data_IF_272986010538
#
_entry.id   IF_272986010538
#
_cell.length_a   1.000
_cell.length_b   1.000
_cell.length_c   1.000
_cell.angle_alpha   90.00
_cell.angle_beta   90.00
_cell.angle_gamma   90.00
#
_symmetry.space_group_name_H-M   'P 1'
#
loop_
_entity.id
_entity.type
_entity.pdbx_description
1 polymer ?
#
# COMPACT_ATOMS: atom_id res chain seq x y z
N UNK A 1 1.44 10.26 24.96
CA UNK A 1 1.11 9.59 24.00
C UNK A 1 1.47 8.70 23.57
N UNK A 2 1.90 7.82 22.72
CA UNK A 2 3.04 6.67 22.07
C UNK A 2 2.23 7.28 20.80
N UNK A 3 3.23 7.71 19.81
CA UNK A 3 2.85 7.91 18.31
C UNK A 3 3.01 6.53 17.91
N UNK A 4 1.55 6.95 16.41
CA UNK A 4 1.12 5.59 15.77
C UNK A 4 1.30 5.72 14.77
N UNK A 5 1.57 4.95 13.51
CA UNK A 5 2.09 5.01 12.46
C UNK A 5 0.91 4.24 11.59
N UNK A 6 0.72 4.50 10.34
CA UNK A 6 -0.35 4.24 9.22
C UNK A 6 1.33 4.20 8.08
N UNK A 7 1.35 2.63 7.83
CA UNK A 7 2.40 2.60 6.73
C UNK A 7 1.31 2.82 4.98
N UNK A 8 2.08 2.83 4.29
CA UNK A 8 1.71 2.70 2.91
C UNK A 8 2.98 2.22 2.17
N UNK A 9 2.42 0.84 1.75
CA UNK A 9 3.33 -0.14 0.83
C UNK A 9 2.87 -0.63 -0.57
N UNK A 10 4.02 -1.37 -1.58
CA UNK A 10 3.53 -1.67 -2.44
C UNK A 10 4.46 -1.25 -3.61
N UNK A 11 4.37 -1.70 -4.96
CA UNK A 11 5.94 -2.06 -5.58
C UNK A 11 6.11 -0.36 -6.57
N UNK A 12 6.98 -0.57 -7.10
CA UNK A 12 7.60 0.89 -7.82
C UNK A 12 6.07 0.76 -9.03
N UNK A 13 6.27 2.06 -8.90
CA UNK A 13 5.02 2.18 -10.56
C UNK A 13 3.43 1.84 -9.76
N UNK A 14 3.09 1.62 -8.91
CA UNK A 14 1.80 0.76 -8.60
C UNK A 14 0.81 2.08 -8.29
N UNK A 15 1.25 3.09 -7.93
CA UNK A 15 0.64 4.67 -7.97
C UNK A 15 0.34 4.95 -6.58
N UNK A 16 1.19 4.55 -5.67
CA UNK A 16 1.40 4.34 -4.06
C UNK A 16 1.57 5.87 -3.57
N UNK A 17 2.48 6.88 -3.80
CA UNK A 17 2.89 8.37 -3.74
C UNK A 17 1.79 8.70 -4.24
N UNK A 18 1.28 8.51 -5.45
CA UNK A 18 -0.33 9.42 -6.20
C UNK A 18 -1.62 9.22 -5.01
N UNK A 19 -1.79 8.16 -4.39
CA UNK A 19 -2.24 7.60 -3.75
C UNK A 19 -2.54 8.32 -2.31
N UNK A 20 -1.20 8.06 -1.64
CA UNK A 20 -0.83 9.03 -0.41
C UNK A 20 -0.90 10.83 -0.86
N UNK A 21 -0.63 11.14 -1.67
CA UNK A 21 -1.12 12.49 -1.93
C UNK A 21 -2.44 12.88 -2.28
N UNK A 22 -3.30 11.96 -2.76
CA UNK A 22 -5.02 11.92 -3.03
C UNK A 22 -5.46 11.62 -1.57
N UNK A 23 -4.98 11.29 -0.96
CA UNK A 23 -6.24 11.04 0.56
C UNK A 23 -5.40 12.38 1.80
N UNK A 24 -4.11 12.77 1.67
CA UNK A 24 -3.58 13.41 2.56
C UNK A 24 -3.54 15.15 2.55
N UNK A 25 -3.93 15.47 0.45
CA UNK A 25 -3.19 16.89 0.19
C UNK A 25 -1.87 16.85 0.73
N UNK A 26 -1.17 15.83 0.85
CA UNK A 26 0.34 16.24 1.52
C UNK A 26 1.08 15.67 -0.31
N UNK A 27 1.95 16.88 -0.56
CA UNK A 27 2.91 16.36 -1.51
C UNK A 27 4.46 15.93 -1.39
N UNK A 28 3.94 14.81 -1.36
CA UNK A 28 5.27 13.40 -1.31
C UNK A 28 6.68 13.90 -2.26
N UNK A 29 7.57 14.44 -1.63
CA UNK A 29 8.68 15.03 -2.23
C UNK A 29 8.92 13.62 -3.41
N UNK A 30 9.58 14.24 -4.15
CA UNK A 30 10.20 13.02 -5.27
C UNK A 30 11.06 12.44 -5.06
N UNK A 31 11.99 11.73 -4.62
CA UNK A 31 12.76 11.53 -4.05
C UNK A 31 14.40 11.66 -5.18
N UNK A 32 15.12 12.50 -4.59
CA UNK A 32 16.43 13.09 -5.90
C UNK A 32 17.02 11.25 -6.28
N UNK A 33 17.43 12.14 -7.69
CA UNK A 33 17.49 10.99 -8.44
C UNK A 33 18.04 9.50 -8.14
N UNK A 34 17.80 8.16 -8.04
CA UNK A 34 18.27 7.39 -7.35
C UNK A 34 19.70 7.01 -7.36
N UNK A 35 20.00 6.11 -6.52
CA UNK A 35 21.30 6.00 -6.37
C UNK A 35 21.45 5.81 -4.78
N UNK A 36 21.80 6.41 -3.50
CA UNK A 36 22.60 6.80 -2.54
C UNK A 36 21.59 6.79 -1.69
N UNK A 37 19.89 7.24 -1.33
CA UNK A 37 19.47 7.33 -0.40
C UNK A 37 17.76 6.75 -0.41
N UNK A 38 17.12 5.23 0.23
CA UNK A 38 16.12 5.18 0.14
C UNK A 38 16.03 5.78 1.43
N UNK A 39 14.55 6.59 1.26
CA UNK A 39 14.05 7.27 2.27
C UNK A 39 13.04 7.16 2.66
N UNK A 40 11.59 6.75 3.52
CA UNK A 40 10.21 6.97 3.95
C UNK A 40 9.65 8.91 3.79
N UNK A 41 8.90 8.35 2.90
CA UNK A 41 8.27 10.11 2.88
C UNK A 41 7.79 9.90 4.36
N UNK A 42 7.11 11.11 4.92
CA UNK A 42 6.10 11.00 6.18
C UNK A 42 6.11 12.11 6.59
N UNK A 43 4.99 12.34 6.95
CA UNK A 43 4.21 13.45 7.64
C UNK A 43 3.88 13.04 8.91
N UNK A 44 3.14 14.02 9.82
CA UNK A 44 2.59 13.47 11.50
C UNK A 44 1.15 14.93 11.31
N UNK A 45 0.34 13.99 11.68
CA UNK A 45 -1.03 15.09 12.44
C UNK A 45 -1.75 14.13 13.31
N UNK A 46 -1.66 14.78 14.81
CA UNK A 46 -1.50 14.45 15.80
C UNK A 46 -1.06 13.30 16.54
N UNK A 47 -1.14 12.52 16.93
CA UNK A 47 -0.65 11.43 17.41
C UNK A 47 -0.32 10.28 16.05
N UNK A 48 -0.28 10.26 15.32
CA UNK A 48 -0.39 9.49 14.22
C UNK A 48 0.80 9.52 13.15
N UNK A 49 1.64 9.23 12.55
CA UNK A 49 2.66 9.45 11.30
C UNK A 49 2.10 9.01 10.27
N UNK A 50 2.04 9.55 8.99
CA UNK A 50 1.57 8.43 7.66
C UNK A 50 2.98 8.46 6.81
N UNK A 51 3.28 7.25 6.80
CA UNK A 51 4.44 6.75 5.77
C UNK A 51 4.33 6.50 4.11
N UNK A 52 4.76 6.96 3.49
CA UNK A 52 4.97 6.16 2.03
C UNK A 52 6.65 5.55 2.07
N UNK A 53 6.14 4.21 2.03
CA UNK A 53 7.78 3.35 2.35
C UNK A 53 8.08 3.63 0.59
N UNK A 54 9.02 3.29 0.54
CA UNK A 54 10.18 2.85 -0.71
C UNK A 54 9.35 2.09 -1.34
N UNK A 55 9.10 2.55 -2.42
CA UNK A 55 8.44 1.29 -3.99
C UNK A 55 8.90 -0.46 -3.88
N UNK A 56 8.70 -1.17 -3.04
CA UNK A 56 9.11 -2.57 -2.87
C UNK A 56 9.32 -3.42 -4.54
N UNK A 57 10.45 -4.33 -3.97
CA UNK A 57 10.81 -4.96 -5.30
C UNK A 57 11.34 -4.53 -6.67
N UNK A 58 11.56 -4.78 -7.93
CA UNK A 58 12.29 -4.87 -8.76
C UNK A 58 12.51 -2.70 -9.02
N UNK A 59 13.15 -2.16 -9.23
CA UNK A 59 13.22 -1.07 -9.47
C UNK A 59 13.58 -0.94 -10.76
N UNK A 60 12.77 -0.97 -12.15
CA UNK A 60 13.07 -0.56 -13.50
C UNK A 60 14.28 0.70 -13.25
N UNK A 61 15.25 -0.09 -14.23
CA UNK A 61 16.68 0.92 -14.37
C UNK A 61 17.61 0.72 -13.32
N UNK A 62 17.62 0.02 -12.22
CA UNK A 62 18.42 -0.21 -11.02
C UNK A 62 19.10 -2.04 -11.30
N UNK A 63 20.00 -1.94 -10.76
CA UNK A 63 20.32 -3.03 -10.13
C UNK A 63 19.88 -4.18 -8.97
N UNK A 64 19.93 -5.50 -9.28
CA UNK A 64 19.05 -6.30 -8.59
C UNK A 64 19.72 -5.95 -7.18
N UNK A 65 20.87 -5.60 -6.94
CA UNK A 65 21.30 -5.91 -5.40
C UNK A 65 20.50 -4.38 -5.21
N UNK A 66 20.54 -3.03 -5.45
CA UNK A 66 19.62 -2.23 -5.24
C UNK A 66 17.87 -2.72 -4.88
N UNK A 67 17.67 -3.19 -5.79
CA UNK A 67 15.88 -3.98 -5.74
C UNK A 67 16.16 -4.75 -4.42
N UNK A 68 17.27 -5.67 -4.06
CA UNK A 68 17.43 -6.31 -2.51
C UNK A 68 17.25 -5.49 -1.59
N UNK A 69 18.40 -4.59 -1.34
CA UNK A 69 17.97 -3.64 -0.62
C UNK A 69 17.01 -3.06 -0.33
N UNK A 70 16.25 -2.55 -1.20
CA UNK A 70 14.90 -1.59 -0.88
C UNK A 70 13.98 -2.39 0.18
N UNK A 71 13.84 -4.14 -0.54
CA UNK A 71 13.56 -5.09 -0.16
C UNK A 71 13.93 -5.24 1.22
N UNK A 72 14.87 -5.17 1.61
CA UNK A 72 15.59 -5.31 3.33
C UNK A 72 15.22 -4.31 4.18
N UNK A 73 15.45 -2.61 3.30
CA UNK A 73 15.30 -1.48 4.29
C UNK A 73 13.28 -1.71 4.67
N UNK A 74 12.61 -2.20 3.60
CA UNK A 74 10.97 -1.99 3.93
C UNK A 74 10.91 -2.95 5.31
N UNK A 75 11.37 -4.08 4.80
CA UNK A 75 10.52 -5.00 5.76
C UNK A 75 11.81 -4.62 7.04
N UNK A 76 12.89 -4.32 7.30
CA UNK A 76 13.61 -4.20 8.43
C UNK A 76 12.78 -2.71 9.14
N UNK A 77 12.35 -1.76 8.36
CA UNK A 77 11.53 -0.82 8.86
C UNK A 77 10.23 -1.20 9.45
N UNK A 78 9.39 -2.10 8.96
CA UNK A 78 8.34 -2.77 9.53
C UNK A 78 8.74 -3.14 10.50
N UNK A 79 9.46 -4.30 11.00
CA UNK A 79 9.87 -4.72 12.03
C UNK A 79 10.16 -4.21 13.00
N UNK A 80 11.28 -3.11 12.87
CA UNK A 80 11.56 -2.27 13.88
C UNK A 80 10.35 -1.25 14.13
N UNK A 81 9.18 -0.86 13.44
CA UNK A 81 8.22 -0.08 13.86
C UNK A 81 7.29 -1.23 14.29
N UNK A 82 7.45 -2.31 14.15
CA UNK A 82 5.76 -3.16 13.65
C UNK A 82 5.39 -2.72 15.58
N UNK A 83 5.55 -2.72 16.19
CA UNK A 83 4.48 -1.88 17.48
C UNK A 83 4.12 -0.45 17.81
N UNK A 84 4.57 0.06 16.47
CA UNK A 84 3.73 1.69 16.57
C UNK A 84 2.64 1.58 15.33
N UNK A 85 3.12 0.90 14.34
CA UNK A 85 2.05 0.42 13.39
C UNK A 85 0.74 0.23 13.38
N UNK A 86 -0.46 1.13 13.61
CA UNK A 86 -1.35 0.64 13.56
C UNK A 86 -2.53 0.06 12.35
N UNK A 87 -2.16 0.65 11.19
CA UNK A 87 -2.30 -0.24 10.11
C UNK A 87 -1.68 -0.15 8.85
N UNK A 88 -1.56 -1.00 7.62
CA UNK A 88 -0.95 -0.79 6.03
C UNK A 88 -1.78 -0.26 5.24
N UNK A 89 -1.70 0.42 4.60
CA UNK A 89 -2.44 0.63 3.07
C UNK A 89 -1.59 -0.07 2.17
N UNK A 90 -1.60 -1.26 1.62
CA UNK A 90 -0.99 -2.02 0.70
C UNK A 90 -1.37 -1.30 -0.90
N UNK A 91 -0.51 -1.08 -1.87
CA UNK A 91 -1.32 -0.47 -3.07
C UNK A 91 -0.57 -1.54 -4.54
N UNK A 92 -1.70 -1.49 -5.16
CA UNK A 92 -1.45 -2.84 -6.34
C UNK A 92 -1.99 -2.05 -7.43
N UNK A 93 -1.40 -2.00 -8.44
CA UNK A 93 -1.84 -1.85 -9.87
C UNK A 93 -2.61 -3.12 -10.21
N UNK A 94 -4.09 -2.56 -10.04
CA UNK A 94 -5.04 -3.81 -10.49
C UNK A 94 -5.68 -4.23 -11.78
N UNK A 95 -4.81 -2.99 -13.17
CA UNK A 95 -4.82 -2.88 -14.35
C UNK A 95 -3.72 -4.32 -15.03
N UNK A 96 -2.69 -4.31 -13.90
CA UNK A 96 -1.45 -5.44 -14.33
C UNK A 96 -1.37 -6.63 -13.53
N UNK A 97 -2.24 -6.66 -11.98
CA UNK A 97 -1.40 -7.50 -11.24
C UNK A 97 -1.51 -8.82 -11.44
N UNK A 98 -2.75 -9.31 -12.10
CA UNK A 98 -2.78 -10.81 -12.89
C UNK A 98 -1.73 -11.27 -13.94
N UNK A 99 -1.04 -10.09 -14.64
CA UNK A 99 -0.64 -10.40 -15.91
C UNK A 99 0.87 -10.60 -15.08
N UNK A 100 1.10 -9.62 -14.12
CA UNK A 100 2.26 -10.00 -13.33
C UNK A 100 2.78 -11.22 -12.71
N UNK A 101 1.42 -11.24 -11.70
CA UNK A 101 1.45 -12.36 -10.69
C UNK A 101 1.71 -13.38 -11.85
N UNK A 102 1.31 -13.71 -12.82
CA UNK A 102 0.83 -14.99 -13.79
C UNK A 102 2.70 -15.29 -14.28
N UNK A 103 3.08 -14.03 -14.46
CA UNK A 103 4.61 -13.86 -15.03
C UNK A 103 5.63 -14.52 -14.05
N UNK A 104 5.11 -14.43 -12.53
CA UNK A 104 6.04 -14.54 -11.17
C UNK A 104 5.98 -16.19 -10.94
N UNK A 105 4.94 -16.29 -10.95
CA UNK A 105 4.44 -18.20 -11.14
C UNK A 105 5.22 -19.04 -12.32
N UNK A 106 4.81 -18.44 -13.31
CA UNK A 106 5.34 -19.54 -14.00
C UNK A 106 7.16 -19.36 -14.49
N UNK A 107 7.69 -18.81 -13.19
CA UNK A 107 9.04 -18.56 -12.84
C UNK A 107 9.25 -19.39 -11.61
N UNK A 108 8.58 -19.85 -10.92
CA UNK A 108 8.59 -20.79 -9.82
C UNK A 108 8.79 -19.73 -8.65
N UNK A 109 8.16 -18.57 -8.61
CA UNK A 109 8.09 -17.40 -7.62
C UNK A 109 7.00 -16.99 -7.69
N UNK A 110 6.84 -16.56 -5.82
CA UNK A 110 5.78 -16.34 -5.81
C UNK A 110 5.55 -14.22 -5.90
N UNK A 111 4.49 -14.05 -6.43
CA UNK A 111 4.30 -12.57 -6.90
C UNK A 111 4.39 -11.85 -5.47
N UNK A 112 5.48 -10.78 -5.87
CA UNK A 112 5.88 -9.68 -4.73
C UNK A 112 4.77 -9.38 -4.28
N UNK A 113 3.53 -8.84 -4.89
CA UNK A 113 2.20 -8.25 -3.98
C UNK A 113 1.55 -8.88 -3.44
N UNK A 114 1.47 -10.54 -3.48
CA UNK A 114 1.29 -11.76 -2.59
C UNK A 114 2.12 -11.59 -1.02
N UNK A 115 3.23 -12.02 -1.77
CA UNK A 115 4.29 -11.52 -0.64
C UNK A 115 4.28 -10.40 0.65
N UNK A 116 4.08 -9.28 -0.29
CA UNK A 116 3.69 -8.28 0.33
C UNK A 116 2.22 -8.05 1.30
N UNK A 117 1.52 -8.97 0.59
CA UNK A 117 -0.13 -8.94 1.24
C UNK A 117 -0.19 -9.89 2.49
N UNK A 118 0.84 -10.83 2.47
CA UNK A 118 0.91 -11.60 3.84
C UNK A 118 1.38 -11.43 4.86
N UNK A 119 2.79 -10.58 4.15
CA UNK A 119 3.62 -10.17 5.53
C UNK A 119 2.80 -9.35 5.94
N UNK A 120 2.28 -8.22 5.56
CA UNK A 120 1.48 -7.23 6.28
C UNK A 120 0.59 -8.01 6.78
N UNK A 121 -0.03 -8.55 6.90
CA UNK A 121 -1.34 -9.18 7.53
C UNK A 121 -0.42 -9.83 8.72
N UNK A 122 0.68 -10.55 8.99
CA UNK A 122 1.27 -11.24 9.46
C UNK A 122 1.81 -9.86 11.09
N UNK A 123 2.21 -8.68 10.27
CA UNK A 123 2.96 -7.52 11.22
C UNK A 123 1.69 -6.48 11.62
N UNK A 124 1.24 -6.14 10.82
CA UNK A 124 0.48 -4.87 10.75
C UNK A 124 -0.90 -5.57 11.58
N UNK A 125 -2.22 -4.45 12.88
CA UNK A 125 -3.31 -5.08 12.60
C UNK A 125 -4.34 -5.11 12.04
N UNK A 126 -3.84 -4.20 10.82
CA UNK A 126 -4.95 -4.46 9.88
C UNK A 126 -4.14 -3.58 8.66
N UNK A 127 -4.98 -4.55 7.64
CA UNK A 127 -4.10 -4.32 5.87
C UNK A 127 -5.59 -3.67 5.37
N UNK A 128 -5.65 -2.62 4.26
CA UNK A 128 -6.27 -1.77 3.47
C UNK A 128 -5.50 -2.28 1.92
N UNK A 129 -6.62 -3.12 1.39
CA UNK A 129 -5.63 -3.23 0.05
C UNK A 129 -6.13 -1.77 -1.22
N UNK A 130 -5.64 -1.30 -1.41
CA UNK A 130 -5.71 -0.15 -2.29
C UNK A 130 -5.40 -0.85 -3.78
N UNK A 131 -6.75 -1.38 -4.76
CA UNK A 131 -6.60 -1.81 -6.04
C UNK A 131 -6.44 -0.44 -6.66
N UNK A 132 -5.60 -0.09 -7.15
CA UNK A 132 -5.21 1.62 -7.46
C UNK A 132 -5.26 1.24 -9.36
N UNK A 133 -5.65 2.35 -9.83
CA UNK A 133 -5.55 2.79 -11.46
C UNK A 133 -6.61 1.61 -12.03
N UNK A 134 -8.16 2.01 -11.19
CA UNK A 134 -9.36 1.52 -11.81
C UNK A 134 -10.00 2.29 -13.06
N UNK A 135 -9.47 3.05 -13.49
CA UNK A 135 -9.19 3.67 -14.80
C UNK A 135 -9.05 3.12 -15.85
N UNK A 136 -7.86 2.22 -16.00
CA UNK A 136 -7.54 1.24 -16.65
C UNK A 136 -7.77 -0.24 -16.22
N UNK A 137 -9.02 -0.39 -15.74
CA UNK A 137 -9.46 -1.91 -15.55
C UNK A 137 -10.52 -2.08 -16.39
N UNK A 138 -11.06 -2.43 -17.49
CA UNK A 138 -12.11 -3.06 -18.13
C UNK A 138 -13.11 -3.72 -17.38
N UNK A 139 -12.70 -4.94 -16.92
CA UNK A 139 -13.59 -5.95 -16.46
C UNK A 139 -13.59 -6.06 -14.72
N UNK A 140 -14.34 -5.26 -14.15
CA UNK A 140 -14.52 -5.38 -12.96
C UNK A 140 -13.65 -6.52 -12.14
N UNK A 141 -14.70 -7.89 -12.37
CA UNK A 141 -14.59 -9.10 -12.15
C UNK A 141 -13.37 -9.70 -12.15
N UNK A 142 -12.41 -9.09 -12.63
CA UNK A 142 -11.07 -9.01 -12.74
C UNK A 142 -10.91 -9.03 -11.13
N UNK A 143 -11.43 -8.48 -10.31
CA UNK A 143 -10.96 -8.78 -9.16
C UNK A 143 -11.26 -9.48 -7.87
N UNK A 144 -12.14 -10.37 -8.22
CA UNK A 144 -12.67 -12.05 -8.22
C UNK A 144 -11.45 -12.90 -8.09
N UNK A 145 -10.17 -12.30 -9.00
CA UNK A 145 -9.28 -13.33 -9.40
C UNK A 145 -7.71 -12.63 -8.55
N UNK A 146 -8.23 -10.97 -8.30
CA UNK A 146 -6.87 -10.76 -7.55
C UNK A 146 -7.51 -10.88 -6.11
N UNK A 147 -8.34 -11.44 -5.53
CA UNK A 147 -9.27 -11.92 -4.15
C UNK A 147 -8.82 -12.72 -4.14
N UNK A 148 -9.21 -13.48 -4.94
CA UNK A 148 -8.80 -15.76 -4.80
C UNK A 148 -6.92 -15.60 -4.78
N UNK A 149 -6.16 -14.98 -5.69
CA UNK A 149 -4.88 -14.85 -5.16
C UNK A 149 -4.48 -14.40 -4.21
N UNK A 150 -5.13 -13.94 -3.59
CA UNK A 150 -4.81 -13.00 -2.13
C UNK A 150 -5.12 -13.96 -0.68
N UNK A 151 -5.81 -15.15 -0.99
CA UNK A 151 -6.51 -15.62 0.21
C UNK A 151 -7.98 -15.90 0.00
N UNK A 152 -8.63 -14.94 -0.44
CA UNK A 152 -9.94 -14.34 -0.33
C UNK A 152 -10.82 -15.22 -1.12
N UNK A 153 -12.08 -15.58 -0.59
CA UNK A 153 -12.83 -16.32 -1.58
C UNK A 153 -14.00 -15.45 -2.15
N UNK A 154 -14.35 -15.55 -3.50
CA UNK A 154 -15.22 -14.58 -4.28
C UNK A 154 -16.44 -14.56 -4.22
N UNK A 155 -17.34 -13.52 -4.23
CA UNK A 155 -17.35 -12.28 -5.20
C UNK A 155 -15.90 -11.44 -3.97
N UNK A 156 -15.41 -10.04 -4.88
CA UNK A 156 -14.55 -9.45 -3.97
C UNK A 156 -15.08 -8.69 -3.62
N UNK A 157 -16.69 -8.15 -3.96
CA UNK A 157 -17.09 -7.52 -2.87
C UNK A 157 -17.78 -7.98 -1.66
N UNK A 158 -17.70 -9.10 -0.65
CA UNK A 158 -17.34 -9.64 0.13
C UNK A 158 -16.54 -9.14 0.89
N UNK A 159 -15.02 -8.82 0.57
CA UNK A 159 -14.10 -8.06 1.12
C UNK A 159 -13.92 -6.62 1.09
N UNK A 160 -14.94 -6.40 0.71
CA UNK A 160 -14.70 -4.53 0.80
C UNK A 160 -14.31 -3.65 2.06
N UNK A 161 -13.94 -4.92 3.13
CA UNK A 161 -13.47 -4.23 4.41
C UNK A 161 -12.19 -3.98 4.04
N UNK A 162 -11.59 -5.19 3.05
CA UNK A 162 -10.28 -5.02 3.00
C UNK A 162 -9.83 -4.60 1.39
N UNK A 163 -10.59 -5.35 0.66
CA UNK A 163 -10.21 -3.91 -0.93
C UNK A 163 -11.15 -2.98 -1.26
N UNK A 164 -10.07 -1.83 -1.73
CA UNK A 164 -10.25 -1.01 -1.97
C UNK A 164 -10.69 -0.68 -3.50
N UNK A 165 -11.15 -0.62 -4.64
CA UNK A 165 -10.87 -0.09 -5.68
C UNK A 165 -10.70 1.13 -5.95
N UNK A 166 -9.85 2.27 -6.27
CA UNK A 166 -9.71 3.61 -6.59
C UNK A 166 -8.66 3.83 -7.64
N UNK A 167 -8.87 5.11 -8.14
CA UNK A 167 -7.80 5.82 -9.12
C UNK A 167 -7.84 7.08 -8.64
N UNK A 168 -6.64 7.10 -7.77
CA UNK A 168 -5.71 7.89 -7.19
C UNK A 168 -5.32 9.29 -8.23
N UNK A 169 -5.18 8.81 -9.18
CA UNK A 169 -4.54 9.73 -10.19
C UNK A 169 -6.32 10.65 -10.30
N UNK A 170 -7.36 10.34 -10.26
CA UNK A 170 -8.83 11.13 -10.45
C UNK A 170 -9.20 11.60 -9.18
N UNK A 171 -8.38 11.31 -8.35
CA UNK A 171 -8.90 11.45 -6.71
C UNK A 171 -10.31 10.81 -6.25
N UNK A 172 -10.31 8.96 -7.29
CA UNK A 172 -11.31 8.44 -6.77
C UNK A 172 -11.26 7.69 -5.47
N UNK A 173 -10.71 8.08 -4.53
CA UNK A 173 -10.17 7.45 -3.08
C UNK A 173 -11.13 7.29 -2.05
N UNK A 174 -12.60 7.86 -2.15
CA UNK A 174 -13.34 8.57 -1.08
C UNK A 174 -13.67 7.02 -0.30
N UNK A 175 -14.23 5.73 -1.01
CA UNK A 175 -14.14 4.72 0.17
C UNK A 175 -13.25 4.38 1.25
N UNK A 176 -11.98 4.58 0.48
CA UNK A 176 -10.58 3.85 1.37
C UNK A 176 -10.56 5.40 2.32
N UNK A 177 -10.54 6.51 2.10
CA UNK A 177 -10.39 7.07 2.67
C UNK A 177 -11.50 7.88 4.08
N UNK A 178 -12.64 7.20 3.83
CA UNK A 178 -13.69 6.95 4.90
C UNK A 178 -13.15 6.06 5.99
N UNK A 179 -12.88 4.68 5.20
CA UNK A 179 -13.13 3.70 6.19
C UNK A 179 -11.35 3.60 7.08
N UNK A 180 -10.70 4.01 6.35
CA UNK A 180 -9.09 4.49 6.96
C UNK A 180 -9.43 5.31 7.95
N UNK A 181 -9.95 6.56 7.81
CA UNK A 181 -10.50 7.79 8.87
C UNK A 181 -11.65 7.45 10.11
N UNK A 182 -12.19 6.10 9.46
CA UNK A 182 -13.14 5.65 10.97
C UNK A 182 -12.35 4.88 11.70
N UNK A 183 -11.55 4.14 11.04
CA UNK A 183 -10.79 2.84 11.90
C UNK A 183 -9.78 4.03 12.71
N UNK A 184 -9.34 4.94 12.35
CA UNK A 184 -8.15 5.75 13.08
C UNK A 184 -8.95 6.57 14.75
N UNK A 185 -10.49 6.15 13.92
CA UNK A 185 -11.49 6.86 14.97
C UNK A 185 -12.23 5.95 16.14
N UNK A 186 -12.32 4.48 15.56
CA UNK A 186 -12.37 3.82 16.43
C UNK A 186 -10.97 3.42 17.35
N UNK A 187 -10.07 3.79 17.02
CA UNK A 187 -8.45 3.27 18.14
C UNK A 187 -8.29 5.04 18.76
N UNK A 188 -9.34 5.62 18.83
CA UNK A 188 -8.96 7.21 19.49
C UNK A 188 -8.44 7.72 19.07
N UNK A 189 -7.54 7.70 18.30
CA UNK A 189 -6.72 8.70 17.10
C UNK A 189 -7.46 9.97 16.48
N UNK A 190 -8.64 10.79 17.21
CA UNK A 190 -9.52 11.81 16.70
C UNK A 190 -8.34 13.01 16.37
N UNK A 191 -7.42 12.84 16.83
CA UNK A 191 -6.30 13.84 16.44
C UNK A 191 -5.51 13.71 14.93
N UNK A 192 -5.83 12.61 14.34
CA UNK A 192 -5.51 12.30 13.18
C UNK A 192 -6.38 11.98 12.17
N UNK A 193 -7.47 11.91 12.53
CA UNK A 193 -8.50 12.04 11.81
C UNK A 193 -8.37 13.31 10.80
N UNK A 194 -8.09 14.40 11.26
CA UNK A 194 -8.36 15.86 10.81
C UNK A 194 -6.88 15.92 9.38
N UNK A 195 -6.25 14.78 9.41
CA UNK A 195 -5.38 14.72 8.14
C UNK A 195 -6.62 14.32 6.63
N UNK A 196 -8.02 14.03 7.13
CA UNK A 196 -8.64 13.37 5.98
C UNK A 196 -9.50 14.42 5.58
N UNK A 197 -9.45 15.87 6.38
CA UNK A 197 -10.71 16.85 6.17
C UNK A 197 -10.74 16.88 4.63
#
# INVERSE_FOLDING_TARGET
>A
MKVKEVIFAGRSNVGKSTLFSALFKFEVRKGKKPGTTIRPNSFQVGSVIFTDLPGFGYVSGYSRNFSERVKDFVVEYIETNARRIVASVEVIDASSFLEIAERWEKRGYIPVEIEMFEFLNDVTPRVFLAANKMDKVDDITNLNKIAEMLGMQPPWEKWRHVIYPVCAKKGEVSALKRDLKQYLLSLNLRDAAKAFR
#
